data_IF_189970942689
#
_entry.id   IF_189970942689
#
_cell.length_a   1.000
_cell.length_b   1.000
_cell.length_c   1.000
_cell.angle_alpha   90.00
_cell.angle_beta   90.00
_cell.angle_gamma   90.00
#
_symmetry.space_group_name_H-M   'P 1'
#
loop_
_entity.id
_entity.type
_entity.pdbx_description
1 polymer ?
#
# COMPACT_ATOMS: atom_id res chain seq x y z
N UNK A 1 -25.21 -9.74 17.47
CA UNK A 1 -25.35 -9.54 15.73
C UNK A 1 -23.80 -9.91 15.52
N UNK A 2 -23.17 -11.22 14.72
CA UNK A 2 -22.10 -11.67 14.93
C UNK A 2 -21.19 -10.59 13.82
N UNK A 3 -19.92 -10.51 14.54
CA UNK A 3 -18.87 -10.05 14.31
C UNK A 3 -18.33 -10.61 13.38
N UNK A 4 -18.25 -10.52 11.80
CA UNK A 4 -17.66 -11.44 11.32
C UNK A 4 -16.23 -11.45 10.62
N UNK A 5 -15.60 -11.97 12.04
CA UNK A 5 -14.22 -11.90 12.04
C UNK A 5 -13.57 -12.23 10.94
N UNK A 6 -13.54 -11.76 9.42
CA UNK A 6 -12.84 -12.97 8.89
C UNK A 6 -11.58 -13.36 8.96
N UNK A 7 -11.46 -14.61 9.26
CA UNK A 7 -10.53 -15.78 9.39
C UNK A 7 -9.33 -15.65 8.17
N UNK A 8 -7.86 -15.06 8.95
CA UNK A 8 -7.11 -15.32 7.52
C UNK A 8 -7.46 -16.61 6.60
N UNK A 9 -7.26 -16.20 5.85
CA UNK A 9 -7.06 -17.24 4.12
C UNK A 9 -6.08 -17.98 4.50
N UNK A 10 -6.03 -18.93 3.83
CA UNK A 10 -5.17 -20.65 4.37
C UNK A 10 -3.82 -19.88 3.45
N UNK A 11 -2.83 -20.44 4.24
CA UNK A 11 -1.53 -19.81 3.71
C UNK A 11 -0.95 -20.36 2.05
N UNK A 12 -0.35 -19.28 1.20
CA UNK A 12 -0.61 -19.73 0.09
C UNK A 12 -2.14 -19.71 -0.85
N UNK A 13 -3.15 -18.70 -0.05
CA UNK A 13 -4.35 -18.38 -1.23
C UNK A 13 -3.99 -17.07 -1.71
N UNK A 14 -4.11 -17.08 -3.11
CA UNK A 14 -4.42 -16.00 -3.68
C UNK A 14 -5.44 -14.99 -3.45
N UNK A 15 -4.47 -13.69 -2.62
CA UNK A 15 -5.83 -12.96 -2.34
C UNK A 15 -5.70 -11.84 -2.89
N UNK A 16 -4.66 -11.28 -3.64
CA UNK A 16 -4.73 -9.85 -5.05
C UNK A 16 -3.87 -10.59 -6.27
N UNK A 17 -4.93 -10.46 -7.22
CA UNK A 17 -4.69 -10.73 -8.72
C UNK A 17 -4.67 -9.73 -9.81
N UNK A 18 -3.92 -9.08 -9.88
CA UNK A 18 -3.81 -8.07 -11.09
C UNK A 18 -3.32 -9.13 -12.37
N UNK A 19 -4.13 -8.73 -13.24
CA UNK A 19 -4.54 -9.55 -14.96
C UNK A 19 -4.28 -8.75 -15.87
N UNK A 20 -3.08 -8.77 -16.56
CA UNK A 20 -2.79 -7.68 -17.70
C UNK A 20 -2.94 -6.36 -17.91
N UNK A 21 -2.25 -5.90 -16.41
CA UNK A 21 -2.75 -4.51 -16.13
C UNK A 21 -2.36 -3.85 -17.63
N UNK A 22 -3.11 -2.98 -18.19
CA UNK A 22 -2.09 -2.02 -18.50
C UNK A 22 -3.19 -0.58 -18.35
N UNK A 23 -1.82 0.15 -18.68
CA UNK A 23 -1.93 1.50 -18.14
C UNK A 23 -1.85 2.73 -19.11
N UNK A 24 -2.76 3.41 -19.67
CA UNK A 24 -1.99 4.20 -20.96
C UNK A 24 -2.08 6.25 -20.42
N UNK A 25 -1.81 6.75 -20.58
CA UNK A 25 -1.91 8.09 -20.65
C UNK A 25 -1.86 8.89 -22.12
N UNK A 26 -3.03 9.26 -22.84
CA UNK A 26 -2.73 9.91 -24.08
C UNK A 26 -2.06 8.87 -24.97
N UNK A 27 -0.86 9.09 -25.43
CA UNK A 27 0.08 8.32 -26.63
C UNK A 27 1.13 7.36 -25.61
N UNK A 28 1.45 7.61 -24.68
CA UNK A 28 2.37 6.95 -23.78
C UNK A 28 1.67 5.89 -22.55
N UNK A 29 2.35 4.81 -22.98
CA UNK A 29 1.63 3.28 -22.04
C UNK A 29 2.87 3.20 -21.12
N UNK A 30 2.44 3.84 -19.74
CA UNK A 30 3.08 3.65 -18.38
C UNK A 30 3.24 2.42 -17.77
N UNK A 31 2.17 1.18 -18.00
CA UNK A 31 2.52 0.19 -16.96
C UNK A 31 1.69 -0.58 -18.86
N UNK A 32 2.43 -2.04 -19.10
CA UNK A 32 2.07 -2.49 -20.49
C UNK A 32 1.71 -4.16 -19.65
N UNK A 33 0.31 -5.01 -20.16
CA UNK A 33 0.56 -6.32 -19.59
C UNK A 33 0.71 -6.61 -18.47
N UNK A 34 0.68 -6.59 -17.40
CA UNK A 34 1.34 -6.74 -16.13
C UNK A 34 0.50 -7.51 -15.84
N UNK A 35 0.74 -8.93 -15.16
CA UNK A 35 0.28 -9.43 -14.37
C UNK A 35 1.47 -9.75 -12.94
N UNK A 36 0.18 -9.99 -11.88
CA UNK A 36 1.14 -9.88 -9.90
C UNK A 36 -0.08 -10.52 -9.57
N UNK A 37 0.16 -11.83 -8.97
CA UNK A 37 -0.76 -12.14 -7.81
C UNK A 37 0.17 -12.28 -6.30
N UNK A 38 -0.46 -11.83 -5.41
CA UNK A 38 -0.24 -12.32 -3.91
C UNK A 38 -0.80 -13.14 -3.09
N UNK A 39 0.10 -13.72 -2.21
CA UNK A 39 -0.53 -14.97 -1.41
C UNK A 39 -1.35 -14.21 -0.16
N UNK A 40 -2.11 -14.74 0.41
CA UNK A 40 -2.26 -14.53 1.86
C UNK A 40 -0.79 -14.86 2.95
N UNK A 41 -0.26 -14.11 3.94
CA UNK A 41 0.84 -13.86 4.82
C UNK A 41 1.96 -14.38 3.74
N UNK A 42 2.16 -13.15 2.73
CA UNK A 42 3.41 -13.30 1.69
C UNK A 42 3.65 -11.90 1.96
N UNK A 43 5.12 -11.83 1.90
CA UNK A 43 5.56 -10.64 1.50
C UNK A 43 5.72 -10.07 -0.11
N UNK A 44 5.27 -9.30 -0.50
CA UNK A 44 5.92 -9.33 -2.47
C UNK A 44 6.68 -7.84 -2.63
N UNK A 45 7.97 -7.78 -2.86
CA UNK A 45 8.23 -6.77 -3.68
C UNK A 45 8.33 -6.27 -4.54
N UNK A 46 7.89 -4.80 -4.98
CA UNK A 46 7.83 -4.75 -6.54
C UNK A 46 9.23 -3.20 -6.46
N UNK A 47 9.95 -3.82 -7.41
CA UNK A 47 11.35 -2.65 -7.57
C UNK A 47 10.86 -2.44 -8.99
N UNK A 48 12.56 -1.61 -9.39
CA UNK A 48 12.53 -0.83 -10.70
C UNK A 48 13.16 0.26 -10.55
N UNK A 49 13.96 1.00 -11.80
CA UNK A 49 14.17 2.30 -11.64
C UNK A 49 12.68 3.27 -11.98
N UNK A 50 13.58 4.87 -11.38
CA UNK A 50 12.39 5.53 -11.43
C UNK A 50 11.86 5.95 -13.05
N UNK A 51 10.52 6.00 -13.19
CA UNK A 51 10.06 5.95 -14.51
C UNK A 51 9.29 4.82 -14.63
N UNK A 52 9.53 3.41 -13.92
CA UNK A 52 9.28 1.90 -14.43
C UNK A 52 7.90 1.83 -14.30
N UNK A 53 7.12 2.80 -14.05
CA UNK A 53 5.34 2.73 -13.77
C UNK A 53 5.08 1.83 -12.37
N UNK A 54 6.10 1.62 -11.46
CA UNK A 54 5.43 1.14 -9.96
C UNK A 54 4.26 1.83 -9.45
N UNK A 55 4.66 3.23 -9.54
CA UNK A 55 3.24 4.03 -8.84
C UNK A 55 1.77 4.24 -9.49
N UNK A 56 2.25 4.03 -10.79
CA UNK A 56 1.24 4.10 -11.68
C UNK A 56 0.08 2.18 -11.79
N UNK A 57 1.29 1.39 -11.30
CA UNK A 57 0.61 0.02 -11.31
C UNK A 57 -0.25 0.31 -9.54
N UNK A 58 0.52 0.41 -8.74
CA UNK A 58 0.03 0.96 -7.28
C UNK A 58 -1.23 1.38 -7.30
N UNK A 59 -1.42 2.33 -8.53
CA UNK A 59 -2.61 3.31 -8.90
C UNK A 59 -3.80 2.59 -9.08
N UNK A 60 -3.39 1.63 -10.12
CA UNK A 60 -4.34 0.46 -10.80
C UNK A 60 -4.90 -0.21 -9.79
N UNK A 61 -4.08 -1.22 -8.84
CA UNK A 61 -3.89 -1.68 -7.76
C UNK A 61 -5.30 -1.20 -6.59
N UNK A 62 -4.91 -0.23 -6.04
CA UNK A 62 -6.11 1.10 -5.67
C UNK A 62 -7.10 1.42 -6.26
N UNK A 63 -7.16 1.61 -7.18
CA UNK A 63 -8.52 2.06 -7.70
C UNK A 63 -8.73 3.33 -8.03
N UNK A 64 -7.40 4.30 -7.67
CA UNK A 64 -7.06 5.54 -8.26
C UNK A 64 -6.81 5.75 -9.78
N UNK A 65 -6.47 4.37 -10.41
CA UNK A 65 -6.91 5.13 -11.68
C UNK A 65 -7.14 3.32 -12.39
N UNK A 66 -8.31 3.65 -13.53
CA UNK A 66 -8.91 2.97 -14.32
C UNK A 66 -7.79 2.16 -15.14
N UNK A 67 -7.16 1.21 -14.86
CA UNK A 67 -6.47 0.29 -16.03
C UNK A 67 -7.36 0.35 -17.31
N UNK A 68 -6.65 0.80 -18.36
CA UNK A 68 -6.96 0.78 -19.58
C UNK A 68 -7.38 -0.41 -20.42
N UNK A 69 -6.50 -1.19 -19.93
CA UNK A 69 -6.65 -2.86 -20.25
C UNK A 69 -6.36 -3.63 -19.03
N UNK A 70 -6.95 -4.74 -18.90
CA UNK A 70 -6.93 -5.89 -17.88
C UNK A 70 -7.37 -5.93 -16.70
N UNK A 71 -7.39 -5.96 -15.60
CA UNK A 71 -8.43 -6.50 -14.25
C UNK A 71 -7.45 -6.87 -13.36
N UNK A 72 -8.33 -6.00 -12.07
CA UNK A 72 -7.30 -6.14 -10.19
C UNK A 72 -8.62 -7.01 -9.99
N UNK A 73 -8.21 -8.29 -8.89
CA UNK A 73 -9.37 -8.88 -8.10
C UNK A 73 -8.69 -9.19 -7.10
N UNK A 74 -9.22 -8.82 -6.17
CA UNK A 74 -9.40 -9.32 -4.52
C UNK A 74 -9.95 -10.39 -4.31
N UNK A 75 -9.68 -11.37 -3.59
CA UNK A 75 -10.18 -12.65 -2.88
C UNK A 75 -11.53 -13.29 -3.67
N UNK A 76 -10.93 -13.16 -5.33
CA UNK A 76 -11.64 -13.63 -6.25
C UNK A 76 -12.68 -12.74 -6.99
N UNK A 77 -12.93 -11.81 -6.36
CA UNK A 77 -13.54 -10.70 -6.51
C UNK A 77 -13.03 -9.17 -7.71
N UNK A 78 -13.65 -8.98 -8.71
CA UNK A 78 -12.98 -8.26 -9.18
C UNK A 78 -13.31 -6.56 -9.08
N UNK A 79 -12.24 -5.86 -8.34
CA UNK A 79 -12.50 -4.77 -7.68
C UNK A 79 -13.03 -3.27 -8.78
N UNK A 80 -13.87 -2.72 -8.74
CA UNK A 80 -14.04 -1.75 -8.97
C UNK A 80 -12.90 -0.43 -8.70
N UNK A 81 -13.12 0.17 -9.59
CA UNK A 81 -12.19 1.36 -9.81
C UNK A 81 -12.19 2.51 -9.18
N UNK A 82 -12.22 2.79 -7.36
CA UNK A 82 -13.15 3.30 -6.81
C UNK A 82 -12.30 2.91 -5.28
N UNK A 83 -11.55 4.14 -4.77
CA UNK A 83 -10.15 3.90 -3.83
C UNK A 83 -11.30 3.31 -2.77
N UNK A 84 -12.37 4.03 -2.33
CA UNK A 84 -13.13 3.84 -1.25
C UNK A 84 -13.75 2.51 -1.13
N UNK A 85 -14.18 1.89 -2.41
CA UNK A 85 -14.68 0.57 -2.39
C UNK A 85 -13.55 -0.95 -2.24
N UNK A 86 -12.18 -0.12 -2.64
CA UNK A 86 -11.22 -1.13 -2.28
C UNK A 86 -10.47 -1.13 -1.76
N UNK A 87 -11.17 0.10 -0.40
CA UNK A 87 -10.51 -0.14 1.05
C UNK A 87 -11.71 -1.26 1.88
N UNK A 88 -12.70 -0.80 1.55
CA UNK A 88 -13.75 -1.85 1.90
C UNK A 88 -13.97 -2.79 1.32
N UNK A 89 -13.36 -3.58 0.15
CA UNK A 89 -12.64 -4.82 0.03
C UNK A 89 -11.67 -5.27 0.82
N UNK A 90 -11.02 -4.55 1.35
CA UNK A 90 -9.77 -5.04 2.21
C UNK A 90 -8.51 -5.02 2.08
N UNK A 91 -8.29 -3.91 0.87
CA UNK A 91 -7.04 -3.38 0.95
C UNK A 91 -6.85 -2.14 1.07
N UNK A 92 -5.68 -1.80 2.20
CA UNK A 92 -5.15 -0.65 2.86
C UNK A 92 -4.13 -0.48 2.05
N UNK A 93 -3.57 1.19 2.05
CA UNK A 93 -2.41 1.31 1.44
C UNK A 93 -1.24 2.83 2.57
N UNK A 94 -0.27 2.78 2.40
CA UNK A 94 0.03 4.13 2.75
C UNK A 94 1.06 4.83 1.76
N UNK A 95 0.84 5.78 1.50
CA UNK A 95 1.60 6.69 0.88
C UNK A 95 2.81 7.22 0.74
N UNK A 96 3.98 7.45 -0.03
CA UNK A 96 5.07 7.59 -0.39
C UNK A 96 5.49 9.02 0.41
N UNK A 97 4.61 10.08 0.89
CA UNK A 97 4.30 11.68 1.32
C UNK A 97 3.20 10.81 2.60
N UNK A 98 3.73 11.27 3.78
CA UNK A 98 3.02 10.66 4.76
C UNK A 98 1.47 11.67 5.01
N UNK A 99 0.42 10.89 4.94
CA UNK A 99 -0.91 11.91 4.63
C UNK A 99 -1.76 11.90 6.12
N UNK A 100 -1.16 12.10 7.25
CA UNK A 100 -1.59 12.42 8.34
C UNK A 100 -2.42 13.41 8.79
N UNK A 101 -3.57 13.63 9.53
CA UNK A 101 -3.94 14.51 9.90
C UNK A 101 -3.47 15.18 11.29
N UNK A 102 -2.67 15.85 10.82
CA UNK A 102 -1.13 16.88 11.51
C UNK A 102 -1.89 17.60 12.91
N UNK A 103 -3.58 17.78 12.71
CA UNK A 103 -3.44 18.44 13.74
C UNK A 103 -4.73 17.76 14.92
N UNK A 104 -4.39 16.41 14.35
CA UNK A 104 -5.15 15.18 15.20
C UNK A 104 -4.26 14.56 16.10
N UNK A 105 -4.95 14.04 17.53
CA UNK A 105 -3.89 12.62 18.03
C UNK A 105 -3.70 12.07 17.61
N UNK A 106 -2.22 11.33 17.89
CA UNK A 106 -2.06 9.85 17.81
C UNK A 106 -3.16 8.91 17.16
N UNK A 107 -4.64 8.76 18.42
CA UNK A 107 -5.35 7.93 18.92
C UNK A 107 -6.53 7.99 17.53
N UNK A 108 -6.61 9.75 17.55
CA UNK A 108 -7.62 9.80 16.71
C UNK A 108 -7.27 9.62 15.18
N UNK A 109 -6.13 9.61 14.81
CA UNK A 109 -5.98 9.70 13.22
C UNK A 109 -6.31 8.08 12.98
N UNK A 110 -5.89 6.76 14.29
CA UNK A 110 -6.38 5.34 13.91
C UNK A 110 -7.61 5.33 13.93
N UNK A 111 -8.70 6.50 14.61
CA UNK A 111 -9.91 6.19 14.39
C UNK A 111 -10.25 6.28 13.88
N UNK A 112 -10.08 7.45 12.36
CA UNK A 112 -10.50 7.52 11.11
C UNK A 112 -10.16 6.63 10.18
N UNK A 113 -8.79 5.84 9.98
CA UNK A 113 -9.07 4.33 9.38
C UNK A 113 -9.72 3.29 10.34
N UNK A 114 -10.22 3.67 11.44
CA UNK A 114 -11.67 2.58 11.24
C UNK A 114 -12.78 3.07 10.80
N UNK A 115 -13.05 4.14 10.34
CA UNK A 115 -14.41 4.31 9.83
C UNK A 115 -14.88 3.56 8.96
N UNK A 116 -14.01 3.03 8.24
CA UNK A 116 -14.72 2.10 6.64
C UNK A 116 -15.31 0.99 7.90
N UNK A 117 -15.25 0.65 9.04
CA UNK A 117 -15.51 -0.48 9.40
C UNK A 117 -16.63 0.00 10.60
N UNK A 118 -16.91 0.97 10.69
CA UNK A 118 -18.27 1.56 12.16
C UNK A 118 -19.30 1.82 10.77
N UNK A 119 -20.54 0.51 10.84
CA UNK A 119 -21.73 0.62 9.96
C UNK A 119 -22.29 1.50 10.52
N UNK A 120 -22.44 2.15 11.06
CA UNK A 120 -22.96 3.35 12.17
C UNK A 120 -23.66 4.71 11.10
N UNK A 121 -24.61 4.07 10.85
CA UNK A 121 -25.85 5.52 10.05
C UNK A 121 -25.68 7.12 11.30
N UNK A 122 -25.50 8.30 10.11
CA UNK A 122 -25.67 9.19 11.00
C UNK A 122 -27.00 9.66 12.29
N UNK A 123 -28.18 8.79 11.75
CA UNK A 123 -28.87 8.82 12.82
C UNK A 123 -28.51 8.24 14.15
N UNK A 124 -27.84 6.91 14.03
CA UNK A 124 -27.28 6.63 15.15
C UNK A 124 -26.60 7.73 16.33
N UNK A 125 -25.30 8.41 15.76
CA UNK A 125 -24.69 9.18 16.05
C UNK A 125 -25.10 10.31 16.67
N UNK A 126 -26.37 10.94 16.02
CA UNK A 126 -27.00 11.97 16.27
C UNK A 126 -28.36 12.14 17.52
N UNK A 127 -28.33 10.58 17.85
CA UNK A 127 -29.32 10.12 18.54
C UNK A 127 -28.54 9.58 20.14
N UNK A 128 -27.19 9.42 19.82
CA UNK A 128 -26.47 8.64 20.83
C UNK A 128 -26.97 7.66 21.63
N UNK A 129 -27.63 6.69 20.69
CA UNK A 129 -28.10 5.20 21.10
C UNK A 129 -27.19 4.25 21.46
N UNK A 130 -27.56 3.77 22.89
CA UNK A 130 -26.98 2.76 24.00
C UNK A 130 -25.73 2.17 22.95
N UNK A 131 -26.31 1.67 21.88
CA UNK A 131 -25.43 1.25 20.93
C UNK A 131 -24.55 1.98 20.35
N UNK A 132 -24.23 3.11 20.20
CA UNK A 132 -23.26 4.10 19.65
C UNK A 132 -22.13 4.52 20.47
N UNK A 133 -22.42 4.35 21.95
CA UNK A 133 -21.44 4.55 23.01
C UNK A 133 -20.57 2.80 23.19
N UNK A 134 -21.50 1.88 22.96
CA UNK A 134 -20.42 0.67 23.02
C UNK A 134 -19.75 0.45 21.62
N UNK A 135 -19.99 0.85 20.72
CA UNK A 135 -19.11 0.75 19.31
C UNK A 135 -18.14 1.52 19.32
N UNK A 136 -18.50 3.06 19.52
CA UNK A 136 -16.86 3.79 20.09
C UNK A 136 -16.36 3.49 21.22
N UNK A 137 -16.97 2.55 21.93
CA UNK A 137 -15.92 1.72 22.82
C UNK A 137 -14.76 0.86 22.37
N UNK A 138 -15.48 0.07 21.73
CA UNK A 138 -14.70 -0.84 21.35
C UNK A 138 -13.65 -0.81 19.99
N UNK A 139 -13.68 0.70 19.17
CA UNK A 139 -13.19 1.33 18.49
C UNK A 139 -12.09 1.81 19.06
N UNK A 140 -12.36 2.38 20.20
CA UNK A 140 -11.40 2.68 21.04
C UNK A 140 -10.19 1.73 21.68
N UNK A 141 -10.96 0.98 22.06
CA UNK A 141 -10.09 -0.52 22.67
C UNK A 141 -9.61 -0.83 21.35
N UNK A 142 -9.91 -1.15 19.99
CA UNK A 142 -9.11 -1.97 18.61
C UNK A 142 -8.48 -0.74 18.40
N UNK A 143 -8.59 0.88 18.70
CA UNK A 143 -7.28 1.87 18.37
C UNK A 143 -6.09 1.61 19.24
N UNK A 144 -6.13 1.08 20.76
CA UNK A 144 -5.23 1.64 21.19
C UNK A 144 -4.66 0.20 21.21
N UNK A 145 -4.87 -0.98 20.57
CA UNK A 145 -4.31 -2.33 20.50
C UNK A 145 -3.46 -1.44 19.41
N UNK A 146 -3.88 -1.48 18.10
CA UNK A 146 -3.09 -1.21 17.00
C UNK A 146 -1.87 -0.09 17.94
N UNK A 147 -1.69 0.67 18.24
CA UNK A 147 -1.01 1.88 19.10
C UNK A 147 0.10 1.15 19.87
N UNK A 148 -0.79 -0.13 20.44
CA UNK A 148 0.40 -0.86 21.14
C UNK A 148 1.01 -1.64 20.39
N UNK A 149 0.39 -2.46 19.27
CA UNK A 149 1.16 -2.93 18.16
C UNK A 149 1.95 -2.53 17.27
N UNK A 150 2.31 -1.11 17.45
CA UNK A 150 3.03 -0.31 16.41
C UNK A 150 3.85 0.44 17.66
N UNK A 151 3.84 0.41 18.80
CA UNK A 151 4.79 1.31 19.78
C UNK A 151 4.36 2.24 20.02
N UNK A 152 3.19 3.09 20.30
CA UNK A 152 3.06 4.49 19.89
C UNK A 152 1.85 4.44 20.71
N UNK A 153 1.38 3.50 22.03
CA UNK A 153 0.23 3.74 22.73
C UNK A 153 0.70 4.53 23.77
N UNK A 154 2.02 4.87 24.76
CA UNK A 154 2.81 5.97 25.36
C UNK A 154 2.16 7.61 24.67
N UNK A 155 1.59 7.54 23.40
CA UNK A 155 1.75 8.74 22.72
C UNK A 155 0.43 9.04 22.40
N UNK A 156 -0.27 8.00 23.00
CA UNK A 156 -1.48 8.36 21.76
C UNK A 156 -2.49 9.76 21.64
N UNK A 157 -2.49 10.46 23.12
CA UNK A 157 -2.80 11.44 22.91
C UNK A 157 -1.67 13.01 22.59
N UNK A 158 -1.03 12.58 22.18
CA UNK A 158 0.00 13.61 21.26
C UNK A 158 -0.38 13.97 20.12
N UNK A 159 -0.23 15.10 19.61
CA UNK A 159 -0.44 15.98 18.36
C UNK A 159 0.21 14.77 17.24
N UNK A 160 -0.07 14.60 15.65
CA UNK A 160 0.58 13.51 15.08
C UNK A 160 1.82 14.67 14.44
N UNK A 161 1.62 15.40 14.40
CA UNK A 161 2.66 16.32 13.91
C UNK A 161 3.87 16.49 14.78
N UNK A 162 3.51 16.30 16.45
CA UNK A 162 4.82 16.29 17.07
C UNK A 162 5.21 14.95 17.14
N UNK A 163 5.24 14.18 16.32
CA UNK A 163 6.02 12.90 16.64
C UNK A 163 7.62 12.87 15.71
N UNK A 164 8.14 12.46 15.85
CA UNK A 164 9.25 11.91 14.78
C UNK A 164 8.76 11.44 13.62
N UNK A 165 9.75 11.61 12.05
CA UNK A 165 9.09 11.09 11.37
C UNK A 165 8.95 9.57 11.20
N UNK A 166 9.84 8.60 12.03
CA UNK A 166 9.51 6.94 11.76
C UNK A 166 8.69 7.02 12.53
N UNK A 167 7.84 7.68 13.77
CA UNK A 167 6.98 7.23 14.41
C UNK A 167 5.37 7.79 13.53
N UNK A 168 5.54 8.73 12.48
CA UNK A 168 4.70 9.21 11.82
C UNK A 168 4.70 8.07 10.91
N UNK A 169 5.69 7.69 10.61
CA UNK A 169 5.39 5.99 9.47
C UNK A 169 4.67 5.04 10.35
N UNK A 170 5.26 4.93 11.41
CA UNK A 170 3.95 3.61 11.86
C UNK A 170 3.12 4.04 12.43
N UNK A 171 2.64 5.50 12.70
CA UNK A 171 0.47 6.15 13.17
C UNK A 171 0.00 5.39 11.36
N UNK A 172 1.04 5.87 10.20
CA UNK A 172 0.65 5.62 8.95
C UNK A 172 0.13 4.25 8.98
N UNK A 173 0.77 3.76 9.20
CA UNK A 173 0.74 1.89 8.64
C UNK A 173 -0.08 1.52 10.27
N UNK A 174 -0.74 2.21 11.38
CA UNK A 174 -1.28 1.45 12.40
C UNK A 174 -2.82 2.03 11.51
N UNK A 175 -3.13 3.18 11.18
CA UNK A 175 -4.16 3.92 10.81
C UNK A 175 -4.54 3.15 9.89
N UNK A 176 -3.84 2.64 8.51
CA UNK A 176 -3.86 1.61 7.63
C UNK A 176 -5.00 0.11 8.28
N UNK A 177 -3.86 -0.24 9.10
CA UNK A 177 -4.18 -1.28 9.74
C UNK A 177 -5.46 -1.51 10.91
N UNK A 178 -6.31 -0.04 11.06
CA UNK A 178 -7.27 -0.13 11.46
C UNK A 178 -8.58 -0.36 10.64
N UNK A 179 -8.24 -0.42 9.64
CA UNK A 179 -8.95 -0.79 8.43
C UNK A 179 -9.23 -2.37 7.94
N UNK A 180 -8.92 -2.96 9.19
CA UNK A 180 -8.49 -4.57 9.10
C UNK A 180 -8.64 -5.33 7.41
N UNK A 181 -7.42 -4.72 7.03
CA UNK A 181 -7.00 -5.26 5.60
C UNK A 181 -6.34 -6.39 5.76
N UNK A 182 -7.20 -7.15 4.50
CA UNK A 182 -6.75 -8.60 4.38
C UNK A 182 -4.74 -8.45 3.47
N UNK A 183 -5.00 -7.15 2.85
CA UNK A 183 -3.87 -6.76 1.84
C UNK A 183 -3.22 -5.40 2.37
N UNK A 184 -2.19 -5.19 2.66
CA UNK A 184 -1.22 -3.57 2.93
C UNK A 184 -0.42 -3.77 1.45
N UNK A 185 -0.62 -2.57 1.27
CA UNK A 185 0.19 -1.99 0.09
C UNK A 185 1.34 -0.44 0.78
N UNK A 186 2.79 -1.44 0.84
CA UNK A 186 3.47 0.31 1.63
C UNK A 186 4.34 0.11 0.03
N UNK A 187 3.94 1.73 0.46
CA UNK A 187 4.55 3.03 -0.98
C UNK A 187 5.90 3.39 -0.10
N UNK A 188 7.36 2.68 -0.07
CA UNK A 188 8.59 3.50 0.69
C UNK A 188 8.84 3.73 1.92
N UNK A 189 8.23 2.84 2.53
CA UNK A 189 7.99 2.88 4.22
C UNK A 189 9.40 3.34 5.26
N UNK A 190 10.10 3.10 4.28
CA UNK A 190 11.45 3.16 4.86
C UNK A 190 12.53 4.63 4.81
N UNK A 191 11.92 5.44 3.84
CA UNK A 191 12.19 6.52 2.94
C UNK A 191 12.81 7.62 4.08
N UNK A 192 13.87 8.16 4.21
CA UNK A 192 14.32 9.17 4.96
C UNK A 192 14.46 8.55 6.70
N UNK A 193 14.26 7.25 6.80
CA UNK A 193 14.61 6.55 8.06
C UNK A 193 16.17 6.02 8.00
N UNK A 194 16.77 6.58 9.64
CA UNK A 194 17.86 6.15 10.08
C UNK A 194 18.09 4.44 10.20
N UNK A 195 18.82 3.80 10.08
CA UNK A 195 19.09 2.15 9.93
C UNK A 195 18.35 1.90 10.95
N UNK A 196 18.40 2.07 12.74
CA UNK A 196 18.06 1.74 13.44
C UNK A 196 16.23 1.75 13.00
N UNK A 197 15.81 2.78 12.46
CA UNK A 197 14.16 2.78 12.24
C UNK A 197 13.76 2.17 11.32
N UNK A 198 14.68 1.67 10.35
CA UNK A 198 14.83 0.81 9.23
C UNK A 198 14.82 -0.58 9.45
N UNK A 199 15.22 -0.80 10.72
CA UNK A 199 15.24 -2.29 11.12
C UNK A 199 13.90 -2.20 12.32
N UNK A 200 12.92 -1.37 12.72
CA UNK A 200 12.06 -1.67 13.31
C UNK A 200 11.02 -1.55 12.15
N UNK A 201 11.04 -0.46 10.99
CA UNK A 201 10.14 -1.40 9.76
C UNK A 201 10.27 -2.57 9.51
N UNK A 202 11.12 -2.98 9.37
CA UNK A 202 11.42 -4.43 9.00
C UNK A 202 10.43 -5.53 10.34
N UNK A 203 11.33 -5.38 11.53
CA UNK A 203 10.24 -5.87 12.19
C UNK A 203 9.13 -5.80 12.47
N UNK A 204 8.60 -4.70 12.24
CA UNK A 204 7.22 -4.33 11.90
C UNK A 204 6.25 -4.97 11.21
N UNK A 205 6.90 -5.27 9.89
CA UNK A 205 5.92 -5.38 8.50
C UNK A 205 5.93 -6.92 8.60
N UNK A 206 7.10 -7.49 9.13
CA UNK A 206 7.43 -9.34 9.50
C UNK A 206 6.14 -9.47 10.78
N UNK A 207 5.77 -8.51 11.76
CA UNK A 207 4.74 -8.94 12.74
C UNK A 207 3.44 -8.56 12.13
N UNK A 208 3.05 -7.91 11.39
CA UNK A 208 1.78 -7.61 10.38
C UNK A 208 1.48 -8.73 9.28
N UNK A 209 3.06 -9.62 8.67
CA UNK A 209 2.41 -10.36 7.92
C UNK A 209 2.10 -12.05 9.07
N UNK A 210 3.04 -12.33 10.08
CA UNK A 210 2.36 -13.08 11.29
C UNK A 210 0.59 -13.22 11.54
N UNK A 211 0.45 -12.03 11.44
CA UNK A 211 -1.35 -11.91 11.44
C UNK A 211 -2.09 -12.16 10.37
N UNK A 212 -1.14 -12.70 9.52
CA UNK A 212 -1.87 -13.45 8.63
C UNK A 212 -2.21 -12.18 7.07
N UNK A 213 -1.56 -10.61 7.12
CA UNK A 213 -1.85 -10.03 6.23
C UNK A 213 -1.02 -10.07 5.28
N UNK A 214 -1.50 -9.97 3.77
CA UNK A 214 -0.53 -9.95 2.73
C UNK A 214 -0.22 -8.66 2.62
N UNK A 215 1.05 -8.79 2.04
CA UNK A 215 1.95 -7.43 2.02
C UNK A 215 2.40 -7.07 0.11
N UNK A 216 2.16 -6.05 -0.38
CA UNK A 216 2.92 -5.87 -1.44
C UNK A 216 3.78 -4.36 -0.87
N UNK A 217 5.04 -4.32 -1.02
CA UNK A 217 5.94 -3.12 -0.47
C UNK A 217 6.70 -2.63 -2.20
N UNK A 218 6.98 -0.95 -2.34
CA UNK A 218 7.49 -0.44 -3.35
C UNK A 218 8.68 -0.27 -2.53
N UNK A 219 9.60 -0.29 -3.27
CA UNK A 219 11.19 0.03 -2.13
C UNK A 219 12.34 0.63 -3.33
N UNK A 220 13.15 1.11 -3.00
CA UNK A 220 13.93 1.92 -3.87
C UNK A 220 15.54 1.18 -3.49
N UNK A 221 15.46 0.69 -1.97
CA UNK A 221 16.35 0.00 -1.53
C UNK A 221 16.12 -1.28 -1.38
N UNK A 222 17.26 -2.14 -2.73
CA UNK A 222 17.30 -3.06 -3.12
C UNK A 222 17.64 -4.36 -1.68
N UNK A 223 18.71 -3.84 -0.60
CA UNK A 223 18.95 -4.42 0.03
C UNK A 223 18.29 -5.24 1.13
N UNK A 224 16.90 -3.71 1.45
CA UNK A 224 15.49 -4.05 2.21
C UNK A 224 14.76 -4.72 1.88
N UNK A 225 14.52 -4.69 0.45
CA UNK A 225 13.49 -5.25 -0.04
C UNK A 225 13.89 -6.86 -0.21
N UNK A 226 15.44 -7.34 -0.43
CA UNK A 226 15.71 -8.66 -0.76
C UNK A 226 15.67 -9.49 0.65
N UNK A 227 16.23 -8.67 1.82
CA UNK A 227 16.25 -9.41 2.52
C UNK A 227 14.65 -9.57 3.57
N UNK A 228 13.51 -8.55 3.21
CA UNK A 228 12.13 -8.33 3.50
C UNK A 228 11.59 -9.46 3.35
N UNK A 229 11.55 -9.88 1.57
CA UNK A 229 10.29 -10.36 0.59
C UNK A 229 10.69 -12.03 0.44
N UNK A 230 9.31 -12.59 0.31
CA UNK A 230 9.34 -13.82 0.01
C UNK A 230 9.73 -13.67 -1.45
N UNK A 231 8.97 -12.65 -2.12
CA UNK A 231 9.55 -12.78 -3.44
C UNK A 231 9.35 -11.36 -4.21
N UNK A 232 10.19 -11.04 -5.49
CA UNK A 232 10.23 -9.79 -5.66
C UNK A 232 9.92 -9.74 -7.21
N UNK A 233 9.16 -9.12 -7.70
CA UNK A 233 9.02 -8.66 -9.25
C UNK A 233 9.53 -7.46 -9.47
N UNK A 234 10.07 -6.89 -10.82
CA UNK A 234 10.77 -5.95 -11.26
C UNK A 234 10.42 -5.80 -12.20
N UNK A 235 9.75 -4.35 -12.59
CA UNK A 235 9.22 -3.14 -13.30
C UNK A 235 10.20 -2.78 -13.89
N UNK A 236 10.14 -2.51 -15.57
CA UNK A 236 11.38 -1.99 -16.01
C UNK A 236 10.22 -1.41 -17.30
N UNK A 237 10.30 -0.23 -17.39
CA UNK A 237 9.90 0.29 -18.73
C UNK A 237 8.31 0.39 -18.89
N UNK A 238 7.41 -0.03 -17.81
CA UNK A 238 6.25 -0.24 -17.78
C UNK A 238 5.76 -1.93 -17.94
N UNK A 239 6.93 -2.69 -17.84
CA UNK A 239 6.85 -4.21 -18.60
C UNK A 239 7.37 -4.78 -16.81
N UNK A 240 7.07 -6.33 -16.62
CA UNK A 240 7.63 -6.80 -15.38
C UNK A 240 8.40 -7.76 -16.43
N UNK A 241 9.80 -7.89 -16.11
CA UNK A 241 10.74 -8.13 -16.70
C UNK A 241 11.34 -9.77 -16.41
N UNK A 242 11.16 -10.07 -14.68
CA UNK A 242 11.22 -10.54 -14.07
C UNK A 242 10.77 -10.91 -12.81
N UNK A 243 10.35 -12.16 -11.93
CA UNK A 243 9.98 -12.17 -10.80
C UNK A 243 10.29 -13.59 -10.25
N UNK A 244 11.02 -13.45 -8.77
CA UNK A 244 10.90 -14.58 -7.81
C UNK A 244 11.56 -14.33 -6.53
N UNK A 245 12.43 -15.18 -6.30
CA UNK A 245 13.46 -15.12 -4.68
C UNK A 245 14.35 -14.08 -4.88
N UNK A 246 14.55 -13.50 -3.95
CA UNK A 246 15.70 -12.56 -4.42
C UNK A 246 17.05 -12.98 -5.18
N UNK A 247 17.26 -14.14 -4.39
CA UNK A 247 18.53 -14.68 -5.33
C UNK A 247 18.17 -14.63 -6.59
N UNK A 248 17.22 -15.26 -7.33
CA UNK A 248 16.92 -15.38 -8.64
C UNK A 248 16.85 -13.89 -9.74
N UNK A 249 16.52 -12.96 -8.37
CA UNK A 249 16.60 -11.31 -9.19
C UNK A 249 17.38 -10.75 -9.35
N UNK A 250 18.55 -11.11 -8.19
CA UNK A 250 19.86 -10.11 -8.11
C UNK A 250 20.52 -10.91 -8.96
N UNK A 251 20.34 -12.10 -9.80
CA UNK A 251 21.41 -12.62 -10.34
C UNK A 251 20.85 -12.28 -12.12
N UNK A 252 19.37 -11.65 -12.17
CA UNK A 252 19.25 -11.43 -13.83
C UNK A 252 19.98 -10.63 -13.89
N UNK A 253 20.36 -10.84 -15.57
CA UNK A 253 21.50 -9.55 -16.03
C UNK A 253 20.41 -8.65 -16.95
N UNK A 254 19.06 -8.40 -16.72
CA UNK A 254 18.52 -7.37 -17.24
C UNK A 254 18.28 -6.23 -15.94
N UNK A 255 18.15 -7.17 -14.55
CA UNK A 255 17.61 -6.49 -13.48
C UNK A 255 18.60 -5.56 -13.64
N UNK A 256 19.97 -6.22 -13.87
CA UNK A 256 21.86 -5.22 -13.46
C UNK A 256 21.80 -4.12 -14.08
N UNK A 257 21.31 -4.40 -15.61
CA UNK A 257 21.41 -3.51 -16.45
C UNK A 257 20.68 -2.50 -16.38
N UNK A 258 19.23 -2.56 -16.18
CA UNK A 258 18.47 -1.61 -15.73
C UNK A 258 18.84 -0.90 -14.63
N UNK A 259 19.50 -0.94 -13.46
CA UNK A 259 20.48 -0.57 -12.77
C UNK A 259 21.53 0.54 -12.42
N UNK A 260 21.92 -0.71 -13.60
CA UNK A 260 23.28 0.22 -13.82
C UNK A 260 23.52 1.20 -15.03
N UNK A 261 22.62 1.25 -15.77
CA UNK A 261 21.83 2.27 -16.46
C UNK A 261 22.67 1.87 -18.25
N UNK A 262 23.23 1.08 -17.96
CA UNK A 262 23.56 -0.04 -19.47
C UNK A 262 22.36 0.46 -20.67
N UNK A 263 21.68 0.75 -21.78
CA UNK A 263 20.75 1.05 -22.63
C UNK A 263 20.56 -0.87 -23.14
N UNK A 264 19.47 -1.07 -22.52
CA UNK A 264 18.72 -2.18 -22.94
C UNK A 264 18.30 -1.93 -24.41
N UNK A 265 18.48 -3.06 -25.42
CA UNK A 265 18.11 -2.93 -26.13
C UNK A 265 16.10 -2.47 -26.22
N UNK A 266 15.99 -1.54 -27.02
CA UNK A 266 14.63 -1.35 -27.06
C UNK A 266 14.24 -0.33 -25.83
N UNK A 267 14.85 0.08 -25.06
CA UNK A 267 15.04 1.00 -23.92
C UNK A 267 14.38 2.36 -24.76
N UNK A 268 13.53 2.83 -24.56
CA UNK A 268 13.09 4.19 -24.70
C UNK A 268 13.76 5.42 -24.11
N UNK A 269 14.34 6.49 -24.72
CA UNK A 269 15.47 7.21 -23.91
C UNK A 269 14.99 8.07 -22.21
N UNK A 270 15.79 8.76 -22.30
CA UNK A 270 15.07 9.33 -20.80
C UNK A 270 14.88 10.32 -20.97
N UNK A 271 14.26 10.80 -21.71
CA UNK A 271 12.99 11.77 -22.31
C UNK A 271 11.34 11.11 -21.95
N UNK A 272 11.58 10.03 -22.05
CA UNK A 272 9.85 9.15 -22.02
C UNK A 272 9.59 8.78 -20.33
N UNK A 273 10.95 8.40 -19.93
CA UNK A 273 10.51 8.22 -18.38
C UNK A 273 10.57 9.74 -17.78
N UNK A 274 11.06 11.05 -18.29
CA UNK A 274 10.44 11.91 -17.91
C UNK A 274 9.03 12.33 -18.04
N UNK A 275 8.71 12.19 -19.44
CA UNK A 275 7.10 12.30 -19.55
C UNK A 275 6.34 11.31 -18.37
N UNK A 276 6.50 10.09 -18.57
CA UNK A 276 5.98 9.21 -17.33
C UNK A 276 5.30 9.92 -15.96
N UNK A 277 6.64 10.73 -15.65
CA UNK A 277 6.72 11.21 -14.02
C UNK A 277 5.99 12.50 -14.14
N UNK A 278 6.02 13.06 -15.22
CA UNK A 278 5.32 14.34 -15.97
C UNK A 278 3.52 14.06 -15.97
N UNK A 279 3.02 13.11 -16.61
CA UNK A 279 1.65 12.44 -16.66
C UNK A 279 1.04 12.28 -15.46
N UNK A 280 1.98 11.75 -14.66
CA UNK A 280 1.36 11.01 -13.47
C UNK A 280 1.30 12.28 -12.57
N UNK A 281 1.87 13.21 -12.63
CA UNK A 281 1.75 14.54 -11.72
C UNK A 281 0.53 15.53 -11.98
N UNK A 282 0.54 15.80 -13.60
CA UNK A 282 -0.58 16.07 -14.07
C UNK A 282 -2.07 15.07 -13.89
N UNK A 283 -1.95 13.89 -13.72
CA UNK A 283 -3.26 13.12 -13.35
C UNK A 283 -3.43 12.90 -12.11
N UNK A 284 -2.71 13.33 -11.18
CA UNK A 284 -2.62 13.75 -9.61
C UNK A 284 -3.30 14.86 -9.35
N UNK A 285 -2.78 15.72 -9.99
CA UNK A 285 -3.57 17.45 -10.03
C UNK A 285 -5.09 17.58 -10.42
N UNK A 286 -5.29 16.68 -11.23
CA UNK A 286 -6.39 16.66 -11.77
C UNK A 286 -7.57 15.58 -11.11
N UNK A 287 -7.07 14.23 -10.50
CA UNK A 287 -7.79 13.65 -8.87
C UNK A 287 -8.30 14.80 -7.88
N UNK A 288 -7.64 15.75 -7.75
CA UNK A 288 -7.56 16.76 -6.39
C UNK A 288 -8.71 17.93 -6.23
N UNK A 289 -8.94 18.03 -7.86
CA UNK A 289 -9.88 19.48 -8.18
C UNK A 289 -11.26 19.01 -8.34
N UNK A 290 -11.93 17.58 -8.17
CA UNK A 290 -13.36 17.54 -8.34
C UNK A 290 -14.01 16.78 -7.46
N UNK A 291 -13.33 16.84 -6.05
CA UNK A 291 -14.07 16.65 -4.46
C UNK A 291 -13.89 18.12 -4.00
N UNK A 292 -14.57 19.28 -4.55
CA UNK A 292 -14.90 20.25 -3.98
C UNK A 292 -16.61 20.98 -3.81
#
# INVERSE_FOLDING_TARGET
MTTTTTAPAPAGTTVLDASGVTMRFGGLTAVRGVDLTVNSGEIVGLIGPNGAGKTTFFNCLTGLYVPTEGKVSFKGTVLPPKPHLVTQAGIARTFQNIRLFANMTVLENVLVGRHTRTKEGLWSALLRLPGFKKAEQESRERAMELLEFTGLAAKADHLARNLPYGEQRKLEIARALASEPGLLLLDEPTAGMNPQETRAAEELIFAIREKGIAILVIEHDIRFIMNLCDRVAVLVQGEKIVEGPAEVVQADERVIAAYLGTPFEGAPGKEEAAEVEAAEAEAHSTTEGDDK
#
